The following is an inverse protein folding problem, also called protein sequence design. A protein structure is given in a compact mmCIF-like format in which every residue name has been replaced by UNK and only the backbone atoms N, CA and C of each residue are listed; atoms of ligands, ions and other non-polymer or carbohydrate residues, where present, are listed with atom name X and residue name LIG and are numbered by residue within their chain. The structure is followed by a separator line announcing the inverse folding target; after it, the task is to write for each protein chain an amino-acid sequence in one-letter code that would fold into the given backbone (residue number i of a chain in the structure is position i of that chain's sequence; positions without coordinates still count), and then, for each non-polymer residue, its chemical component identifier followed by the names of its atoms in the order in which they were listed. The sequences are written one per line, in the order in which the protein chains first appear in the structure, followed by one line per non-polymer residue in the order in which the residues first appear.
data_IF_269850029693
#
_entry.id   IF_269850029693
#
_cell.length_a   1.000
_cell.length_b   1.000
_cell.length_c   1.000
_cell.angle_alpha   90.00
_cell.angle_beta   90.00
_cell.angle_gamma   90.00
#
_symmetry.space_group_name_H-M   'P 1'
#
loop_
_entity.id
_entity.type
_entity.pdbx_description
1 polymer ?
#
# COMPACT_ATOMS: atom_id res chain seq x y z
N UNK A 1 21.74 11.80 7.33
CA UNK A 1 21.94 10.87 5.31
C UNK A 1 22.30 9.32 5.63
N UNK A 2 23.24 8.94 6.40
CA UNK A 2 23.66 7.32 6.49
C UNK A 2 23.13 6.81 7.64
N UNK A 3 22.83 7.68 8.97
CA UNK A 3 22.04 7.64 10.05
C UNK A 3 20.37 7.05 9.80
N UNK A 4 19.38 7.92 8.31
CA UNK A 4 18.45 7.53 7.67
C UNK A 4 18.35 6.60 6.69
N UNK A 5 19.46 6.04 6.01
CA UNK A 5 20.03 5.05 5.18
C UNK A 5 19.94 3.84 6.18
N UNK A 6 20.68 3.78 7.26
CA UNK A 6 20.74 2.84 8.47
C UNK A 6 19.37 2.12 8.78
N UNK A 7 18.99 3.39 9.66
CA UNK A 7 17.15 3.04 9.99
C UNK A 7 16.25 2.80 8.95
N UNK A 8 16.24 3.60 7.65
CA UNK A 8 15.34 2.52 6.84
C UNK A 8 15.60 0.84 6.77
N UNK A 9 16.76 0.41 6.55
CA UNK A 9 17.54 -0.82 6.82
C UNK A 9 16.97 -1.60 7.87
N UNK A 10 16.53 -0.98 8.96
CA UNK A 10 16.65 -1.80 9.97
C UNK A 10 14.68 -2.20 9.90
N UNK A 11 13.52 -1.07 9.02
CA UNK A 11 12.63 -1.02 9.32
C UNK A 11 12.49 -2.46 8.53
N UNK A 12 12.45 -2.28 7.16
CA UNK A 12 12.05 -3.26 5.91
C UNK A 12 13.18 -3.49 4.70
N UNK A 13 13.30 -5.10 4.42
CA UNK A 13 13.89 -4.46 3.05
C UNK A 13 13.57 -4.46 1.86
N UNK A 14 12.53 -4.29 2.09
CA UNK A 14 11.31 -3.50 0.69
C UNK A 14 11.88 -2.02 1.02
N UNK A 15 12.10 -1.30 1.92
CA UNK A 15 12.45 0.28 1.81
C UNK A 15 14.24 0.29 1.12
N UNK A 16 15.25 -0.95 1.63
CA UNK A 16 15.98 -0.95 0.37
C UNK A 16 16.00 -0.93 -1.10
N UNK A 17 14.77 -1.88 -1.22
CA UNK A 17 14.48 -1.86 -2.82
C UNK A 17 14.03 -0.48 -3.43
N UNK A 18 13.31 -0.03 -2.56
CA UNK A 18 12.10 1.04 -2.95
C UNK A 18 13.21 2.14 -3.07
N UNK A 19 14.14 2.34 -2.28
CA UNK A 19 14.55 3.49 -2.06
C UNK A 19 15.92 3.60 -2.50
N UNK A 20 16.86 2.72 -1.86
CA UNK A 20 18.45 2.82 -1.91
C UNK A 20 18.98 2.31 -2.61
N UNK A 21 18.22 0.92 -3.68
CA UNK A 21 18.64 0.15 -4.64
C UNK A 21 18.64 1.19 -6.51
N UNK A 22 17.39 1.90 -6.37
CA UNK A 22 17.54 3.25 -7.40
C UNK A 22 18.15 4.09 -7.04
N UNK A 23 18.58 4.46 -5.76
CA UNK A 23 19.87 5.70 -6.09
C UNK A 23 20.99 5.47 -6.58
N UNK A 24 21.29 3.93 -6.10
CA UNK A 24 22.91 3.10 -6.48
C UNK A 24 22.55 2.91 -7.19
N UNK A 25 21.61 1.94 -8.39
CA UNK A 25 21.53 2.53 -9.68
C UNK A 25 21.47 3.49 -10.86
N UNK A 26 21.22 4.08 -10.70
CA UNK A 26 21.15 6.34 -10.84
C UNK A 26 22.68 6.23 -10.91
N UNK A 27 23.37 6.52 -10.07
CA UNK A 27 24.42 6.89 -9.74
C UNK A 27 25.07 5.98 -10.42
N UNK A 28 25.28 4.73 -10.53
CA UNK A 28 26.02 3.58 -11.43
C UNK A 28 25.77 3.92 -12.84
N UNK A 29 24.84 4.12 -13.41
CA UNK A 29 24.74 4.23 -14.26
C UNK A 29 25.23 5.67 -14.77
N UNK A 30 25.02 6.89 -13.82
CA UNK A 30 25.69 8.36 -14.25
C UNK A 30 27.21 7.87 -14.46
N UNK A 31 27.58 7.21 -13.55
CA UNK A 31 28.78 7.24 -13.50
C UNK A 31 29.64 5.84 -14.76
N UNK A 32 28.95 5.18 -15.11
CA UNK A 32 29.15 4.47 -16.50
C UNK A 32 29.31 5.38 -17.58
N UNK A 33 28.13 6.29 -17.90
CA UNK A 33 28.07 6.99 -19.22
C UNK A 33 29.19 8.10 -19.19
N UNK A 34 30.04 8.91 -18.02
CA UNK A 34 30.54 9.48 -17.76
C UNK A 34 32.32 8.38 -17.92
N UNK A 35 32.48 7.47 -17.60
CA UNK A 35 33.44 6.36 -18.16
C UNK A 35 33.40 6.32 -19.73
N UNK A 36 32.20 5.82 -20.64
CA UNK A 36 32.17 5.69 -21.73
C UNK A 36 32.45 6.98 -22.60
N UNK A 37 32.20 8.25 -22.33
CA UNK A 37 32.40 9.41 -21.98
C UNK A 37 33.42 10.04 -22.36
N UNK A 38 34.92 9.06 -21.63
CA UNK A 38 35.80 9.35 -21.20
C UNK A 38 35.89 10.62 -20.36
N UNK A 39 34.72 10.99 -19.44
CA UNK A 39 34.96 12.17 -18.70
C UNK A 39 35.31 11.90 -17.68
N UNK A 40 35.50 12.78 -16.64
CA UNK A 40 35.87 12.70 -14.97
C UNK A 40 34.87 11.80 -14.25
N UNK A 41 35.05 10.92 -13.79
CA UNK A 41 34.43 10.37 -12.74
C UNK A 41 33.46 11.40 -12.00
N UNK A 42 34.63 12.02 -11.41
CA UNK A 42 34.40 13.00 -10.11
C UNK A 42 34.00 14.13 -10.77
N UNK A 43 33.59 15.18 -11.12
CA UNK A 43 33.37 16.55 -11.65
C UNK A 43 34.10 17.50 -10.42
N UNK A 44 34.76 18.27 -11.03
CA UNK A 44 35.39 19.43 -9.46
C UNK A 44 33.99 19.93 -9.04
N UNK A 45 34.39 19.78 -7.92
CA UNK A 45 32.92 20.53 -6.89
C UNK A 45 31.84 19.74 -6.56
N UNK A 46 31.66 18.85 -7.05
CA UNK A 46 30.54 17.40 -6.83
C UNK A 46 31.43 16.48 -5.70
N UNK A 47 30.50 16.16 -4.55
CA UNK A 47 31.21 15.23 -3.87
C UNK A 47 30.74 14.06 -4.46
N UNK A 48 31.60 13.11 -4.55
CA UNK A 48 31.51 11.99 -5.44
C UNK A 48 30.38 11.47 -4.92
N UNK A 49 29.15 11.60 -6.32
CA UNK A 49 27.88 10.97 -5.72
C UNK A 49 27.78 9.13 -5.70
N UNK A 50 28.26 8.65 -6.53
CA UNK A 50 28.14 7.26 -6.46
C UNK A 50 29.51 6.59 -5.32
N UNK A 51 30.46 7.66 -4.52
CA UNK A 51 30.51 6.86 -2.89
C UNK A 51 29.73 7.57 -1.84
N UNK A 52 28.77 8.26 -2.64
CA UNK A 52 27.29 8.31 -1.25
C UNK A 52 26.08 7.26 -1.43
N UNK A 53 26.35 7.14 -2.76
CA UNK A 53 25.19 5.79 -2.84
C UNK A 53 25.70 4.85 -2.79
N UNK A 54 26.33 4.10 -2.67
CA UNK A 54 27.35 2.95 -2.19
C UNK A 54 27.72 2.88 -0.28
N UNK A 55 27.61 4.42 -0.02
CA UNK A 55 27.74 4.43 1.39
C UNK A 55 26.45 4.42 1.99
N UNK A 56 25.31 4.83 1.01
CA UNK A 56 24.04 4.99 2.12
C UNK A 56 23.38 3.00 1.70
N UNK A 57 23.75 2.52 0.69
CA UNK A 57 23.82 1.17 0.66
C UNK A 57 24.36 -0.20 1.59
N UNK A 58 25.42 0.28 1.98
CA UNK A 58 26.24 0.14 3.14
C UNK A 58 25.81 0.16 4.37
N UNK A 59 25.14 1.43 4.66
CA UNK A 59 24.88 1.92 6.01
C UNK A 59 23.37 0.89 6.02
N UNK A 60 22.02 0.86 4.81
CA UNK A 60 21.23 0.41 4.92
C UNK A 60 21.49 -1.27 5.02
N UNK A 61 22.67 -1.56 4.73
CA UNK A 61 22.56 -3.24 4.65
C UNK A 61 22.93 -3.45 5.82
N UNK A 62 23.83 -2.38 6.61
CA UNK A 62 24.09 -2.59 8.15
C UNK A 62 23.12 -2.30 9.14
N UNK A 63 21.93 -1.91 8.70
CA UNK A 63 20.67 -1.60 9.54
C UNK A 63 19.91 -2.89 9.47
N UNK A 64 20.04 -3.86 8.40
CA UNK A 64 19.22 -4.76 7.93
C UNK A 64 20.04 -6.29 8.65
N UNK A 65 21.45 -6.19 8.50
CA UNK A 65 22.01 -6.81 9.21
C UNK A 65 21.73 -6.78 11.09
N UNK A 66 21.83 -5.78 11.36
CA UNK A 66 21.63 -5.09 12.82
C UNK A 66 20.31 -5.96 13.25
N UNK A 67 19.37 -5.96 12.55
CA UNK A 67 17.95 -6.59 13.19
C UNK A 67 18.33 -7.83 13.24
N UNK A 68 18.62 -8.82 11.71
CA UNK A 68 18.54 -9.79 12.09
C UNK A 68 19.50 -10.52 13.42
N UNK A 69 20.72 -10.01 13.65
CA UNK A 69 21.52 -10.12 14.56
C UNK A 69 20.79 -9.65 15.93
N UNK A 70 19.64 -9.18 16.37
CA UNK A 70 18.97 -8.66 17.58
C UNK A 70 17.83 -9.97 17.54
N UNK A 71 17.97 -10.84 16.42
CA UNK A 71 16.81 -11.53 16.24
C UNK A 71 15.26 -10.99 16.20
N UNK A 72 15.05 -9.54 15.92
CA UNK A 72 14.48 -8.88 15.89
C UNK A 72 13.33 -9.57 14.38
N UNK A 73 12.13 -10.50 14.78
CA UNK A 73 11.86 -11.39 13.60
C UNK A 73 11.40 -10.03 12.47
N UNK A 74 11.41 -10.01 11.60
CA UNK A 74 10.88 -9.54 10.62
C UNK A 74 9.65 -9.09 10.37
N UNK A 75 9.14 -8.07 10.62
CA UNK A 75 7.88 -8.04 10.99
C UNK A 75 6.90 -8.39 9.38
N UNK A 76 7.65 -8.98 8.40
CA UNK A 76 6.58 -9.63 7.04
C UNK A 76 6.25 -10.66 7.21
N UNK A 77 4.96 -11.10 7.90
CA UNK A 77 4.67 -12.19 7.30
C UNK A 77 4.55 -12.88 5.67
N UNK A 78 5.25 -11.61 5.14
CA UNK A 78 5.51 -11.72 3.61
C UNK A 78 7.18 -11.97 4.20
N UNK A 79 8.21 -12.58 4.73
CA UNK A 79 9.21 -12.18 4.87
C UNK A 79 9.81 -13.92 3.88
N UNK A 80 8.89 -15.18 3.92
CA UNK A 80 9.37 -16.04 2.96
C UNK A 80 8.90 -16.11 1.64
N UNK A 81 9.91 -14.56 1.09
CA UNK A 81 10.01 -14.12 -0.07
C UNK A 81 10.58 -15.29 -0.81
N UNK A 82 10.40 -16.59 -1.10
CA UNK A 82 10.99 -17.69 -1.78
C UNK A 82 11.14 -17.26 -2.93
N UNK A 83 12.38 -17.11 -3.41
CA UNK A 83 13.03 -16.62 -4.81
C UNK A 83 12.37 -17.09 -6.42
N UNK A 84 10.92 -18.54 -6.04
CA UNK A 84 10.16 -18.90 -7.17
C UNK A 84 9.08 -18.98 -6.41
N UNK A 85 8.14 -18.26 -6.87
CA UNK A 85 6.50 -18.17 -7.16
C UNK A 85 6.17 -19.45 -7.79
N UNK A 86 5.30 -20.56 -7.47
CA UNK A 86 4.95 -21.33 -8.45
C UNK A 86 3.55 -20.84 -9.50
N UNK A 87 3.61 -19.43 -9.14
CA UNK A 87 1.90 -18.96 -10.16
C UNK A 87 2.86 -18.58 -11.16
N UNK A 88 2.27 -18.93 -12.30
CA UNK A 88 2.92 -18.85 -13.63
C UNK A 88 2.77 -17.89 -13.62
N UNK A 89 3.99 -17.17 -15.17
CA UNK A 89 4.31 -15.83 -15.08
C UNK A 89 2.65 -14.95 -16.19
N UNK A 90 1.71 -15.66 -15.92
CA UNK A 90 0.41 -15.66 -16.68
C UNK A 90 -0.27 -14.75 -15.51
N UNK A 91 -0.34 -15.40 -14.17
CA UNK A 91 -0.92 -15.13 -13.06
C UNK A 91 -0.21 -13.83 -12.25
N UNK A 92 1.09 -13.74 -12.95
CA UNK A 92 1.81 -12.59 -12.12
C UNK A 92 1.21 -11.19 -12.98
N UNK A 93 1.59 -11.42 -14.96
CA UNK A 93 1.26 -10.43 -15.76
C UNK A 93 -0.47 -10.07 -15.46
N UNK A 94 -1.37 -10.99 -15.04
CA UNK A 94 -2.75 -10.49 -14.70
C UNK A 94 -2.68 -9.71 -13.44
N UNK A 95 -2.06 -9.59 -12.11
CA UNK A 95 -1.74 -9.04 -11.51
C UNK A 95 -1.16 -7.76 -11.31
N UNK A 96 -0.26 -7.90 -12.58
CA UNK A 96 0.33 -6.37 -12.97
C UNK A 96 -0.79 -5.73 -13.52
N UNK A 97 -1.35 -6.09 -14.58
CA UNK A 97 -2.48 -5.11 -15.24
C UNK A 97 -3.65 -4.75 -14.44
N UNK A 98 -4.50 -5.63 -13.44
CA UNK A 98 -5.15 -5.44 -12.06
C UNK A 98 -4.53 -3.91 -11.81
N UNK A 99 -3.27 -4.24 -10.84
CA UNK A 99 -2.37 -2.94 -10.11
C UNK A 99 -2.29 -1.99 -10.93
N UNK A 100 -2.04 -1.83 -12.14
CA UNK A 100 -1.92 -0.50 -13.21
C UNK A 100 -3.29 -0.37 -13.68
N UNK A 101 -4.16 -0.91 -13.56
CA UNK A 101 -5.82 -0.73 -13.75
C UNK A 101 -6.07 0.48 -12.45
N UNK A 102 -5.74 -0.01 -11.69
CA UNK A 102 -6.31 0.30 -9.81
C UNK A 102 -5.81 1.79 -10.20
N UNK A 103 -4.01 1.86 -9.86
CA UNK A 103 -3.19 3.27 -10.39
C UNK A 103 -3.65 3.89 -11.05
N UNK A 104 -4.05 3.26 -12.18
CA UNK A 104 -4.15 4.55 -13.18
C UNK A 104 -5.60 4.94 -13.13
N UNK A 105 -6.39 4.77 -12.19
CA UNK A 105 -8.05 5.06 -11.70
C UNK A 105 -8.95 4.67 -12.75
N UNK A 106 -8.25 3.44 -13.53
CA UNK A 106 -9.07 2.41 -14.70
C UNK A 106 -10.08 1.60 -14.03
N UNK A 107 -10.23 1.34 -12.73
CA UNK A 107 -11.02 0.71 -12.12
C UNK A 107 -12.57 1.62 -12.28
N UNK A 108 -12.20 2.83 -12.13
CA UNK A 108 -13.36 3.84 -11.92
C UNK A 108 -14.38 4.05 -13.52
N UNK A 109 -13.73 3.12 -13.96
CA UNK A 109 -14.03 3.19 -15.59
C UNK A 109 -15.67 2.50 -16.13
N UNK A 110 -16.55 1.75 -14.70
CA UNK A 110 -17.31 1.37 -15.24
C UNK A 110 -18.77 1.93 -14.93
N UNK A 111 -18.32 3.14 -14.91
CA UNK A 111 -19.60 4.45 -14.88
C UNK A 111 -19.22 5.41 -15.45
N UNK A 112 -17.53 5.88 -15.48
CA UNK A 112 -17.51 6.65 -16.40
C UNK A 112 -16.36 6.70 -17.57
N UNK A 113 -16.17 5.74 -18.58
CA UNK A 113 -15.64 4.96 -18.82
C UNK A 113 -14.54 6.14 -19.85
N UNK A 114 -15.37 6.73 -20.74
CA UNK A 114 -14.63 7.89 -21.48
C UNK A 114 -13.49 9.00 -20.85
N UNK A 115 -14.25 9.38 -19.66
CA UNK A 115 -12.80 10.03 -18.86
C UNK A 115 -11.66 9.68 -18.17
N UNK A 116 -11.70 8.15 -17.89
CA UNK A 116 -10.68 7.58 -17.04
C UNK A 116 -9.93 7.27 -18.79
N UNK A 117 -10.15 6.88 -19.60
CA UNK A 117 -9.56 7.08 -20.62
C UNK A 117 -8.54 8.06 -21.36
N UNK A 118 -9.52 8.77 -21.84
CA UNK A 118 -8.84 10.52 -21.78
C UNK A 118 -7.83 10.54 -20.55
N UNK A 119 -7.41 10.58 -19.59
CA UNK A 119 -6.82 10.62 -18.48
C UNK A 119 -5.62 9.68 -18.53
N UNK A 120 -5.97 8.22 -18.71
CA UNK A 120 -4.92 7.36 -18.79
C UNK A 120 -4.00 7.54 -20.53
N UNK A 121 -4.88 8.07 -21.27
CA UNK A 121 -3.89 8.64 -22.59
C UNK A 121 -3.40 10.00 -22.23
N UNK A 122 -3.33 10.65 -21.66
CA UNK A 122 -3.11 12.43 -21.13
C UNK A 122 -2.19 11.65 -20.48
N UNK A 123 -1.71 10.67 -19.66
CA UNK A 123 -0.72 10.95 -18.12
C UNK A 123 0.38 9.59 -19.30
N UNK A 124 0.13 9.24 -19.95
CA UNK A 124 0.86 8.12 -20.92
C UNK A 124 1.23 9.02 -21.82
N UNK A 125 0.80 10.37 -22.31
CA UNK A 125 1.32 11.01 -23.55
C UNK A 125 2.64 11.87 -22.63
N UNK A 126 2.22 12.05 -20.86
CA UNK A 126 3.01 13.54 -20.75
C UNK A 126 4.27 12.23 -20.66
N UNK A 127 3.93 11.19 -19.67
CA UNK A 127 5.36 9.96 -19.77
C UNK A 127 6.15 9.93 -21.13
N UNK A 128 5.69 9.95 -22.30
CA UNK A 128 6.20 9.72 -23.19
C UNK A 128 7.13 10.60 -23.43
N UNK A 129 6.19 11.96 -23.91
CA UNK A 129 6.87 13.11 -23.99
C UNK A 129 8.24 13.61 -23.14
N UNK A 130 8.25 13.07 -21.48
CA UNK A 130 9.01 13.37 -20.86
C UNK A 130 10.26 12.91 -21.04
N UNK A 131 10.19 11.55 -21.03
CA UNK A 131 11.12 10.60 -21.62
C UNK A 131 11.95 11.05 -23.09
N UNK A 132 11.32 11.00 -23.97
CA UNK A 132 11.76 11.62 -25.43
C UNK A 132 12.74 12.74 -24.80
N UNK A 133 12.20 13.84 -24.19
CA UNK A 133 12.92 15.12 -23.46
C UNK A 133 14.22 14.85 -23.17
N UNK A 134 13.97 14.07 -21.89
CA UNK A 134 15.17 13.56 -21.31
C UNK A 134 15.99 12.65 -22.03
N UNK A 135 15.72 11.88 -22.53
CA UNK A 135 16.16 10.85 -24.06
C UNK A 135 17.49 11.98 -25.08
N UNK A 136 16.59 12.92 -25.48
CA UNK A 136 17.29 13.88 -26.28
C UNK A 136 18.06 14.85 -25.68
N UNK A 137 18.17 14.48 -24.46
CA UNK A 137 18.86 15.52 -23.49
C UNK A 137 20.25 14.90 -22.74
N UNK A 138 19.80 13.65 -23.26
CA UNK A 138 21.16 12.64 -22.38
C UNK A 138 22.84 12.68 -22.59
N UNK A 139 22.78 13.69 -23.83
CA UNK A 139 24.33 13.48 -23.34
C UNK A 139 25.10 14.33 -22.35
N UNK A 140 24.17 15.38 -21.38
CA UNK A 140 24.85 15.46 -20.29
C UNK A 140 24.29 14.86 -18.95
N UNK A 141 24.86 14.49 -17.74
CA UNK A 141 24.28 13.92 -16.65
C UNK A 141 22.76 14.29 -16.41
N UNK A 142 21.64 13.29 -15.80
CA UNK A 142 20.53 13.98 -15.85
C UNK A 142 20.93 14.55 -14.13
N UNK A 143 20.37 16.23 -14.42
CA UNK A 143 20.48 16.77 -12.91
C UNK A 143 19.56 17.51 -12.55
N UNK A 144 19.06 17.75 -11.72
CA UNK A 144 17.72 18.49 -10.61
C UNK A 144 16.53 17.66 -11.24
N UNK A 145 15.44 17.95 -11.77
CA UNK A 145 14.10 17.20 -11.58
C UNK A 145 14.36 16.22 -12.70
N UNK A 146 15.12 16.04 -13.58
CA UNK A 146 15.36 14.38 -14.90
C UNK A 146 15.83 13.89 -13.93
N UNK A 147 17.08 13.97 -12.39
CA UNK A 147 17.25 12.79 -12.04
C UNK A 147 16.09 12.34 -11.14
N UNK A 148 15.54 13.26 -10.21
CA UNK A 148 14.36 12.58 -9.45
C UNK A 148 13.58 11.56 -10.49
N UNK A 149 13.41 12.07 -11.73
CA UNK A 149 12.34 11.47 -12.95
C UNK A 149 12.83 10.16 -12.80
N UNK A 150 14.43 9.71 -13.60
CA UNK A 150 15.00 8.64 -13.06
C UNK A 150 14.76 7.66 -12.53
N UNK A 151 14.86 8.36 -11.40
CA UNK A 151 14.95 7.79 -9.08
C UNK A 151 13.50 7.02 -10.02
N UNK A 152 12.22 7.68 -10.41
CA UNK A 152 11.16 6.91 -10.04
C UNK A 152 10.69 6.00 -11.45
N UNK A 153 11.55 6.49 -12.13
CA UNK A 153 11.61 5.06 -13.22
C UNK A 153 12.05 3.92 -12.75
N UNK A 154 13.64 3.80 -12.16
CA UNK A 154 14.51 3.15 -11.44
C UNK A 154 13.33 2.10 -10.21
N UNK A 155 13.15 3.11 -9.76
CA UNK A 155 12.39 2.60 -8.50
C UNK A 155 11.13 1.67 -8.77
N UNK A 156 10.01 2.51 -9.67
CA UNK A 156 8.88 1.87 -10.15
C UNK A 156 9.25 0.19 -11.13
N UNK A 157 10.64 -0.01 -11.72
CA UNK A 157 11.04 -0.93 -12.28
C UNK A 157 11.37 -2.17 -11.15
N UNK A 158 11.73 -1.60 -10.17
CA UNK A 158 12.70 -2.15 -9.09
C UNK A 158 11.31 -3.18 -9.10
N UNK A 159 10.56 -2.30 -8.19
CA UNK A 159 8.64 -2.76 -7.60
C UNK A 159 8.29 -3.47 -8.42
N UNK A 160 8.18 -3.47 -10.11
CA UNK A 160 7.64 -4.48 -10.70
C UNK A 160 8.69 -5.58 -10.58
N UNK A 161 10.07 -5.46 -10.85
CA UNK A 161 10.76 -6.88 -10.89
C UNK A 161 11.41 -7.71 -9.98
N UNK A 162 10.89 -6.99 -8.67
CA UNK A 162 10.60 -7.77 -7.48
C UNK A 162 9.54 -8.54 -7.28
N UNK A 163 8.40 -7.83 -7.96
CA UNK A 163 6.91 -8.73 -7.97
C UNK A 163 6.50 -9.81 -9.08
N UNK A 164 7.65 -9.77 -10.20
CA UNK A 164 7.86 -10.83 -11.10
C UNK A 164 8.96 -12.07 -10.35
N UNK A 165 10.05 -11.60 -9.94
CA UNK A 165 10.86 -12.64 -9.23
C UNK A 165 11.00 -12.85 -7.93
N UNK A 166 10.11 -12.47 -7.19
CA UNK A 166 9.74 -12.90 -5.95
C UNK A 166 8.42 -13.51 -5.78
N UNK A 167 8.06 -14.16 -4.68
CA UNK A 167 6.46 -14.45 -3.82
C UNK A 167 5.62 -13.47 -3.65
N UNK A 168 6.17 -11.80 -3.56
CA UNK A 168 5.55 -10.79 -3.28
C UNK A 168 4.44 -10.52 -4.18
N UNK A 169 3.41 -10.41 -4.13
CA UNK A 169 2.06 -10.44 -4.48
C UNK A 169 2.26 -8.49 -5.12
N UNK A 170 2.01 -8.03 -6.32
CA UNK A 170 1.67 -6.92 -6.41
C UNK A 170 0.79 -6.19 -6.34
N UNK A 171 0.49 -5.27 -5.54
CA UNK A 171 -0.68 -4.97 -4.61
C UNK A 171 -0.40 -3.04 -5.89
N UNK A 172 -1.66 -2.47 -5.92
CA UNK A 172 -1.84 -0.94 -5.88
C UNK A 172 -0.99 -0.47 -5.14
N UNK A 173 -0.73 -0.50 -4.09
CA UNK A 173 0.26 0.78 -3.24
C UNK A 173 1.50 0.74 -3.57
N UNK A 174 1.76 -0.38 -4.20
CA UNK A 174 3.30 -0.65 -4.53
C UNK A 174 3.36 0.09 -5.60
N UNK A 175 2.77 0.81 -6.30
CA UNK A 175 3.17 1.22 -7.63
C UNK A 175 2.79 2.64 -7.68
N UNK A 176 2.89 3.29 -5.99
CA UNK A 176 2.46 4.65 -5.93
C UNK A 176 3.53 5.67 -5.94
N UNK A 177 4.78 4.85 -6.52
CA UNK A 177 5.65 6.10 -7.13
C UNK A 177 5.26 6.39 -8.61
N UNK A 178 4.28 5.85 -8.91
CA UNK A 178 3.76 6.31 -10.47
C UNK A 178 3.39 7.46 -10.40
N UNK A 179 2.66 7.96 -8.92
CA UNK A 179 2.44 9.71 -9.00
C UNK A 179 3.28 10.47 -9.00
N UNK A 180 4.48 10.64 -8.02
CA UNK A 180 5.86 11.74 -8.51
C UNK A 180 6.27 11.38 -9.72
N UNK A 181 5.87 10.15 -10.54
CA UNK A 181 6.64 10.38 -11.69
C UNK A 181 5.83 11.18 -12.90
N UNK A 182 4.21 11.09 -12.64
CA UNK A 182 3.82 11.95 -13.13
C UNK A 182 3.45 13.11 -13.43
N UNK A 183 4.31 13.82 -12.01
CA UNK A 183 4.31 15.09 -11.43
C UNK A 183 5.57 15.69 -12.27
N UNK A 184 6.49 14.86 -11.80
CA UNK A 184 7.85 15.50 -11.90
C UNK A 184 7.43 15.23 -14.23
N UNK A 185 6.85 14.56 -14.77
CA UNK A 185 6.44 14.25 -16.52
C UNK A 185 6.20 15.88 -16.75
N UNK A 186 5.08 16.03 -16.19
CA UNK A 186 4.27 17.24 -16.11
C UNK A 186 5.13 18.39 -15.72
N UNK A 187 5.91 18.50 -14.65
CA UNK A 187 6.82 19.68 -14.82
C UNK A 187 8.22 19.72 -15.75
N UNK A 188 8.85 18.60 -16.35
CA UNK A 188 9.23 18.22 -17.34
C UNK A 188 9.06 18.93 -18.79
N UNK A 189 7.98 18.63 -18.93
CA UNK A 189 7.18 18.70 -20.51
C UNK A 189 6.36 20.45 -20.19
N UNK A 190 5.87 21.07 -19.21
CA UNK A 190 5.51 22.11 -19.11
C UNK A 190 7.12 23.22 -19.48
N UNK A 191 8.15 22.75 -18.83
CA UNK A 191 9.52 23.68 -18.46
C UNK A 191 9.35 23.68 -20.12
N UNK A 192 9.47 22.73 -21.05
CA UNK A 192 9.44 22.90 -22.53
C UNK A 192 8.76 23.64 -23.40
N UNK A 193 7.18 23.74 -23.18
CA UNK A 193 5.98 23.82 -23.94
C UNK A 193 6.11 25.08 -23.84
N UNK A 194 5.63 25.72 -25.17
CA UNK A 194 5.37 26.59 -25.77
C UNK A 194 4.47 27.57 -24.58
N UNK A 195 4.88 29.09 -24.58
CA UNK A 195 3.68 29.35 -23.59
C UNK A 195 2.04 29.22 -23.63
N UNK A 196 1.09 29.25 -25.30
CA UNK A 196 0.29 28.89 -25.46
C UNK A 196 -0.17 27.09 -24.96
N UNK A 197 0.73 26.38 -25.48
CA UNK A 197 0.64 24.78 -24.83
C UNK A 197 0.34 24.70 -23.52
N UNK A 198 1.86 25.68 -23.30
CA UNK A 198 1.87 25.24 -21.52
C UNK A 198 0.51 25.53 -20.80
N UNK A 199 -0.23 26.93 -21.29
CA UNK A 199 -1.55 27.17 -20.41
C UNK A 199 -2.74 26.30 -20.51
N UNK A 200 -2.77 25.52 -22.03
CA UNK A 200 -3.49 24.38 -22.52
C UNK A 200 -3.75 22.69 -21.18
N UNK A 201 -2.33 22.85 -21.30
CA UNK A 201 -1.87 21.86 -20.44
C UNK A 201 -2.00 21.65 -18.85
N UNK A 202 -1.64 22.67 -18.83
CA UNK A 202 -2.30 23.36 -16.86
C UNK A 202 -3.57 23.47 -17.15
N UNK A 203 -4.65 23.30 -17.99
CA UNK A 203 -6.07 24.01 -18.21
C UNK A 203 -6.05 22.26 -17.77
N UNK A 204 -5.57 21.51 -18.63
CA UNK A 204 -6.32 20.25 -19.07
C UNK A 204 -5.53 19.55 -17.66
N UNK A 205 -3.89 19.72 -17.25
CA UNK A 205 -4.10 19.26 -15.84
C UNK A 205 -5.47 19.62 -14.30
N UNK A 206 -5.87 20.60 -14.28
CA UNK A 206 -6.47 21.29 -13.81
C UNK A 206 -7.67 20.04 -13.80
N UNK A 207 -8.69 20.01 -14.83
CA UNK A 207 -9.56 20.11 -15.25
C UNK A 207 -9.68 18.30 -15.25
N UNK A 208 -8.84 17.32 -15.72
CA UNK A 208 -8.77 16.12 -15.55
C UNK A 208 -8.13 15.26 -13.54
N UNK A 209 -7.51 16.48 -13.16
CA UNK A 209 -7.45 16.20 -11.48
C UNK A 209 -8.45 16.88 -11.19
N UNK A 210 -9.57 17.55 -11.44
CA UNK A 210 -10.41 17.80 -10.74
C UNK A 210 -11.77 16.93 -10.74
N UNK A 211 -12.02 16.49 -11.96
CA UNK A 211 -12.78 15.47 -12.55
C UNK A 211 -12.39 13.59 -11.85
N UNK A 212 -11.17 13.46 -11.44
CA UNK A 212 -10.38 12.50 -11.18
C UNK A 212 -11.00 12.56 -9.59
N UNK A 213 -11.04 13.66 -8.94
CA UNK A 213 -11.45 14.10 -7.68
C UNK A 213 -13.14 13.66 -7.56
N UNK A 214 -13.33 14.34 -8.16
CA UNK A 214 -14.66 14.37 -8.28
C UNK A 214 -15.32 12.49 -8.86
N UNK A 215 -15.18 12.06 -9.59
CA UNK A 215 -15.64 10.97 -9.78
C UNK A 215 -14.88 9.57 -8.97
N UNK A 216 -13.69 9.41 -8.32
CA UNK A 216 -12.69 9.05 -7.43
C UNK A 216 -14.18 9.15 -6.00
N UNK A 217 -14.45 9.98 -6.07
CA UNK A 217 -14.41 10.53 -4.12
C UNK A 217 -16.01 11.58 -3.82
N UNK A 218 -16.67 11.90 -5.39
CA UNK A 218 -17.52 12.79 -4.98
C UNK A 218 -18.92 11.70 -4.21
N UNK A 219 -18.89 10.78 -3.78
CA UNK A 219 -20.00 9.97 -3.28
C UNK A 219 -19.53 9.82 -1.96
N UNK A 220 -18.35 9.80 -1.31
CA UNK A 220 -18.20 10.07 -0.74
C UNK A 220 -17.67 11.49 0.35
N UNK A 221 -17.59 12.17 -0.57
CA UNK A 221 -17.55 13.83 -0.29
C UNK A 221 -18.87 14.48 -0.41
N UNK A 222 -20.32 13.96 -0.68
CA UNK A 222 -21.12 14.37 -0.51
C UNK A 222 -22.08 13.27 1.29
N UNK A 223 -21.13 12.11 1.09
CA UNK A 223 -21.67 11.76 2.68
C UNK A 223 -20.93 12.53 3.80
N UNK A 224 -19.86 13.04 3.78
CA UNK A 224 -19.20 14.15 4.52
C UNK A 224 -20.19 15.66 4.39
N UNK A 225 -20.79 15.88 3.47
CA UNK A 225 -21.14 17.84 3.28
C UNK A 225 -22.46 17.22 3.67
N UNK A 226 -23.70 15.71 3.49
CA UNK A 226 -25.03 16.09 4.00
C UNK A 226 -25.09 15.77 5.44
N UNK A 227 -24.10 15.75 6.28
CA UNK A 227 -24.46 15.81 8.14
C UNK A 227 -25.02 14.29 8.21
N UNK A 228 -25.14 13.25 7.07
CA UNK A 228 -25.55 12.26 7.30
C UNK A 228 -24.70 11.25 8.27
N UNK A 229 -24.82 10.22 9.06
CA UNK A 229 -24.14 9.45 9.56
C UNK A 229 -23.35 8.33 8.95
N UNK A 230 -22.61 8.17 8.89
CA UNK A 230 -21.74 7.36 7.58
C UNK A 230 -22.38 5.87 8.66
N UNK A 231 -22.64 4.28 7.34
CA UNK A 231 -22.86 3.30 8.19
C UNK A 231 -21.33 2.93 9.33
N UNK A 232 -20.37 3.70 8.76
CA UNK A 232 -19.75 3.18 9.86
C UNK A 232 -19.83 3.76 11.27
N UNK A 233 -20.37 4.93 11.38
CA UNK A 233 -20.63 5.76 12.24
C UNK A 233 -21.94 4.89 13.23
N UNK A 234 -23.39 4.79 12.04
CA UNK A 234 -24.20 3.97 12.63
C UNK A 234 -24.23 2.26 13.67
N UNK A 235 -23.29 1.54 12.91
CA UNK A 235 -22.58 0.93 13.62
C UNK A 235 -21.90 1.10 14.87
N UNK A 236 -21.23 2.32 14.91
CA UNK A 236 -20.12 2.20 15.99
C UNK A 236 -21.88 2.87 17.17
N UNK A 237 -22.35 3.72 16.77
CA UNK A 237 -23.81 3.88 18.00
C UNK A 237 -24.26 3.28 18.17
N UNK A 238 -24.32 1.84 17.19
CA UNK A 238 -25.55 1.22 17.82
C UNK A 238 -24.90 0.14 18.76
N UNK A 239 -23.37 0.10 18.46
CA UNK A 239 -22.67 -1.11 19.65
C UNK A 239 -22.47 -0.27 21.10
N UNK A 240 -22.05 0.67 20.67
CA UNK A 240 -22.01 1.22 22.04
C UNK A 240 -23.36 1.72 22.93
N UNK A 241 -24.30 1.72 22.67
CA UNK A 241 -25.75 1.90 22.89
C UNK A 241 -25.87 0.70 23.26
N UNK A 242 -26.01 -0.45 22.62
CA UNK A 242 -26.16 -1.59 23.20
C UNK A 242 -25.22 -2.20 23.71
N UNK A 243 -23.97 -1.67 24.38
CA UNK A 243 -23.23 -2.01 25.60
C UNK A 243 -22.07 -2.90 25.33
N UNK A 244 -21.65 -3.11 23.92
CA UNK A 244 -20.86 -4.37 23.38
C UNK A 244 -19.45 -3.36 23.52
N UNK A 245 -18.48 -3.73 23.49
CA UNK A 245 -16.74 -3.92 23.83
C UNK A 245 -16.13 -3.84 22.45
N UNK A 246 -16.36 -5.01 21.67
CA UNK A 246 -15.48 -5.62 21.06
C UNK A 246 -16.29 -5.16 19.60
N UNK A 247 -15.64 -4.89 18.73
CA UNK A 247 -16.06 -5.62 17.19
C UNK A 247 -15.19 -6.25 16.28
N UNK A 248 -15.56 -7.08 16.00
CA UNK A 248 -15.06 -8.12 15.11
C UNK A 248 -15.68 -8.27 13.92
N UNK A 249 -14.52 -8.28 12.88
CA UNK A 249 -15.02 -8.05 11.45
C UNK A 249 -13.93 -8.16 10.48
N UNK A 250 -14.68 -8.18 9.37
CA UNK A 250 -13.21 -8.22 7.99
C UNK A 250 -13.01 -6.81 8.04
N UNK A 251 -11.27 -6.76 7.73
CA UNK A 251 -10.51 -5.40 7.98
C UNK A 251 -10.53 -4.51 6.39
N UNK A 252 -10.97 -5.21 5.28
CA UNK A 252 -11.09 -4.46 4.48
C UNK A 252 -12.34 -3.69 4.51
N UNK A 253 -13.58 -3.92 5.58
CA UNK A 253 -14.99 -3.25 5.42
C UNK A 253 -14.63 -2.57 6.47
N UNK A 254 -15.81 -2.15 6.94
CA UNK A 254 -15.84 -0.74 8.35
C UNK A 254 -15.36 -1.22 9.64
N UNK A 255 -14.97 -2.64 9.93
CA UNK A 255 -14.83 -2.62 11.37
C UNK A 255 -13.68 -1.83 12.26
N UNK A 256 -12.57 -1.61 11.56
CA UNK A 256 -11.52 -0.60 12.20
C UNK A 256 -12.16 0.73 11.82
N UNK A 257 -12.87 1.53 11.31
CA UNK A 257 -13.60 2.69 11.18
C UNK A 257 -14.73 2.79 11.76
N UNK A 258 -15.63 1.95 12.38
CA UNK A 258 -16.34 2.07 13.28
C UNK A 258 -15.92 2.18 14.58
N UNK A 259 -14.68 1.03 15.10
CA UNK A 259 -14.37 1.36 15.94
C UNK A 259 -13.47 2.49 16.26
N UNK A 260 -12.76 3.17 15.50
CA UNK A 260 -12.83 4.55 14.91
C UNK A 260 -13.30 5.80 15.78
N UNK A 261 -14.79 5.77 15.18
CA UNK A 261 -15.68 6.77 15.72
C UNK A 261 -16.25 6.24 17.14
N UNK A 262 -15.79 5.27 17.90
CA UNK A 262 -16.51 5.22 19.18
C UNK A 262 -15.81 6.04 20.73
N UNK A 263 -14.24 6.94 19.88
CA UNK A 263 -13.80 7.78 20.74
C UNK A 263 -12.95 6.47 22.18
N UNK A 264 -12.25 5.91 21.60
CA UNK A 264 -12.23 4.57 22.08
C UNK A 264 -12.79 3.38 22.99
N UNK A 265 -14.29 3.75 23.03
CA UNK A 265 -15.29 2.58 23.64
C UNK A 265 -15.02 1.19 23.08
N UNK A 266 -14.75 1.18 21.80
CA UNK A 266 -14.73 -0.33 21.19
C UNK A 266 -13.56 -0.48 20.61
N UNK A 267 -13.00 -1.58 20.71
CA UNK A 267 -11.68 -2.20 20.46
C UNK A 267 -12.46 -3.05 18.87
N UNK A 268 -11.31 -2.89 18.01
CA UNK A 268 -11.38 -3.77 16.40
C UNK A 268 -10.57 -5.14 16.67
N UNK A 269 -11.31 -5.96 16.39
CA UNK A 269 -10.84 -7.22 15.83
C UNK A 269 -11.29 -7.66 14.30
N UNK A 270 -9.72 -7.69 13.60
CA UNK A 270 -9.94 -8.20 12.57
C UNK A 270 -9.53 -9.22 11.81
N UNK A 271 -10.15 -9.96 10.74
CA UNK A 271 -9.70 -11.22 10.08
C UNK A 271 -9.66 -10.21 8.44
N UNK A 272 -8.46 -11.03 7.37
CA UNK A 272 -9.19 -11.07 6.13
C UNK A 272 -10.27 -11.39 5.13
N UNK A 273 -9.73 -11.48 3.94
CA UNK A 273 -11.14 -11.96 3.35
C UNK A 273 -11.75 -12.61 3.34
N UNK A 274 -10.37 -13.91 3.06
CA UNK A 274 -10.67 -15.53 2.49
C UNK A 274 -10.46 -16.63 3.98
N UNK A 275 -10.85 -15.64 5.34
CA UNK A 275 -10.20 -16.56 6.56
C UNK A 275 -10.86 -15.60 7.85
N UNK A 276 -12.19 -15.51 7.64
CA UNK A 276 -13.10 -15.62 8.89
C UNK A 276 -12.99 -16.42 9.79
N UNK A 277 -13.31 -15.44 10.79
CA UNK A 277 -12.86 -15.51 12.52
C UNK A 277 -10.95 -15.55 12.65
N UNK A 278 -10.86 -15.59 11.64
CA UNK A 278 -9.02 -16.17 11.75
C UNK A 278 -8.07 -14.85 12.21
N UNK A 279 -7.96 -14.12 12.96
CA UNK A 279 -7.52 -12.96 13.70
C UNK A 279 -5.54 -12.79 13.01
N UNK A 280 -5.73 -11.18 12.31
CA UNK A 280 -4.79 -11.17 11.37
C UNK A 280 -3.72 -10.38 13.01
N UNK A 281 -2.60 -11.45 12.38
CA UNK A 281 -1.61 -10.83 13.67
C UNK A 281 -1.14 -9.70 14.16
N UNK A 282 -0.83 -8.26 12.75
CA UNK A 282 -0.09 -7.41 13.21
C UNK A 282 -1.17 -6.16 13.59
N UNK A 283 -2.87 -6.53 13.21
CA UNK A 283 -3.75 -5.60 13.33
C UNK A 283 -4.29 -5.83 14.64
N UNK A 284 -3.85 -6.67 15.24
CA UNK A 284 -5.04 -7.10 16.67
C UNK A 284 -4.27 -6.53 17.99
N UNK A 285 -4.36 -6.47 18.61
CA UNK A 285 -4.06 -5.95 20.30
C UNK A 285 -4.00 -7.49 21.45
N UNK A 286 -3.33 -8.03 21.86
CA UNK A 286 -3.26 -8.61 22.65
C UNK A 286 -4.46 -9.50 23.60
N UNK A 287 -4.91 -7.79 24.23
CA UNK A 287 -6.31 -7.96 24.91
C UNK A 287 -7.33 -8.60 24.16
N UNK A 288 -7.48 -8.37 23.06
CA UNK A 288 -8.41 -9.31 21.97
C UNK A 288 -8.54 -10.39 22.57
N UNK A 289 -7.23 -11.34 22.34
CA UNK A 289 -7.62 -13.02 22.69
C UNK A 289 -7.49 -12.87 23.83
N UNK A 290 -7.32 -12.25 24.94
CA UNK A 290 -7.90 -12.76 25.96
C UNK A 290 -8.87 -12.23 27.06
N UNK A 291 -9.93 -11.77 26.49
CA UNK A 291 -11.56 -11.39 26.39
C UNK A 291 -12.59 -12.66 26.32
N UNK A 292 -12.66 -13.09 27.75
CA UNK A 292 -13.63 -14.30 27.47
C UNK A 292 -15.27 -14.04 27.63
N UNK A 293 -15.70 -12.49 28.34
CA UNK A 293 -16.80 -11.94 27.89
C UNK A 293 -17.33 -11.63 26.45
N UNK A 294 -18.11 -12.61 25.58
CA UNK A 294 -18.25 -12.84 24.53
C UNK A 294 -19.80 -12.27 24.52
N UNK A 295 -20.11 -11.86 25.57
CA UNK A 295 -21.39 -11.14 25.37
C UNK A 295 -21.75 -9.79 25.16
N UNK A 296 -20.12 -9.18 25.10
CA UNK A 296 -19.85 -8.14 24.86
C UNK A 296 -19.03 -7.56 23.15
N UNK A 297 -19.05 -9.21 22.85
CA UNK A 297 -18.85 -9.01 21.20
C UNK A 297 -19.76 -8.81 20.38
N UNK A 298 -19.79 -8.21 19.52
CA UNK A 298 -20.35 -7.39 18.03
C UNK A 298 -19.47 -8.18 16.63
N UNK A 299 -20.43 -8.97 16.17
CA UNK A 299 -19.40 -9.48 14.65
C UNK A 299 -20.33 -8.76 13.52
N UNK A 300 -19.32 -7.95 13.06
CA UNK A 300 -19.61 -7.58 11.65
C UNK A 300 -19.46 -8.22 10.40
N UNK A 301 -20.67 -8.63 9.33
CA UNK A 301 -20.43 -9.46 8.33
C UNK A 301 -21.17 -8.41 7.31
N UNK A 302 -20.15 -8.47 5.77
CA UNK A 302 -20.85 -7.97 4.98
C UNK A 302 -21.82 -8.76 4.35
N UNK A 303 -22.53 -8.40 3.63
CA UNK A 303 -23.56 -9.31 3.03
C UNK A 303 -23.18 -10.30 2.51
N UNK A 304 -21.90 -10.24 1.61
CA UNK A 304 -21.25 -11.15 0.88
C UNK A 304 -20.57 -12.37 1.77
N UNK A 305 -20.71 -11.81 2.86
CA UNK A 305 -19.52 -13.08 3.79
C UNK A 305 -20.53 -13.41 4.73
N UNK A 306 -22.07 -13.44 4.61
CA UNK A 306 -22.76 -13.70 5.80
C UNK A 306 -22.88 -15.37 5.82
N UNK A 307 -23.03 -16.12 4.53
CA UNK A 307 -23.90 -17.42 4.30
C UNK A 307 -22.72 -17.88 4.96
N UNK A 308 -20.89 -17.67 4.47
CA UNK A 308 -19.93 -18.10 4.88
C UNK A 308 -19.61 -18.36 6.13
N UNK A 309 -19.72 -16.96 6.86
CA UNK A 309 -19.60 -16.82 8.56
C UNK A 309 -20.73 -17.62 8.87
N UNK A 310 -21.84 -17.97 8.56
CA UNK A 310 -23.16 -18.72 9.34
C UNK A 310 -21.98 -20.51 8.84
N UNK A 311 -22.00 -20.69 8.06
CA UNK A 311 -21.29 -21.91 7.45
C UNK A 311 -20.16 -22.21 8.41
N UNK A 312 -19.12 -20.84 8.94
CA UNK A 312 -17.91 -21.38 9.77
C UNK A 312 -18.07 -21.91 10.65
N UNK A 313 -19.04 -20.92 11.57
CA UNK A 313 -19.96 -20.83 12.83
C UNK A 313 -20.21 -21.95 13.49
N UNK A 314 -21.07 -22.49 12.18
CA UNK A 314 -21.60 -23.57 13.00
C UNK A 314 -20.75 -24.85 12.90
N UNK A 315 -19.71 -24.78 11.71
CA UNK A 315 -18.46 -25.92 11.56
C UNK A 315 -17.70 -25.99 13.25
N UNK A 316 -17.58 -24.70 13.93
CA UNK A 316 -16.91 -24.43 15.20
C UNK A 316 -18.01 -24.70 16.23
N UNK A 317 -18.71 -25.79 16.17
CA UNK A 317 -20.41 -25.69 16.90
C UNK A 317 -21.25 -24.18 17.71
N UNK A 318 -20.75 -23.05 17.22
CA UNK A 318 -21.09 -21.63 17.40
C UNK A 318 -22.63 -21.16 16.21
N UNK A 319 -23.33 -20.70 17.37
CA UNK A 319 -24.25 -19.71 17.22
C UNK A 319 -24.48 -18.37 16.78
N UNK A 320 -24.24 -17.90 15.88
CA UNK A 320 -24.60 -17.02 15.32
C UNK A 320 -26.10 -16.60 15.53
N UNK A 321 -26.22 -15.16 15.92
CA UNK A 321 -27.71 -14.63 16.56
C UNK A 321 -27.61 -12.97 15.63
N UNK A 322 -28.67 -13.11 14.55
CA UNK A 322 -28.57 -11.31 14.07
C UNK A 322 -29.18 -10.50 15.10
N UNK A 323 -28.45 -9.23 15.02
CA UNK A 323 -28.81 -8.16 16.29
C UNK A 323 -29.56 -6.74 15.51
N UNK A 324 -28.81 -6.75 14.36
CA UNK A 324 -29.29 -5.67 13.35
C UNK A 324 -29.07 -5.70 12.08
N UNK A 325 -29.28 -5.14 10.94
CA UNK A 325 -28.89 -4.92 9.97
C UNK A 325 -28.33 -3.28 9.81
N UNK A 326 -27.80 -2.98 9.19
CA UNK A 326 -26.85 -1.52 8.90
C UNK A 326 -26.41 -1.35 7.80
N UNK A 327 -27.28 -0.64 6.43
CA UNK A 327 -26.77 -0.96 5.07
C UNK A 327 -26.51 -2.47 4.65
N UNK A 328 -25.47 -2.15 4.11
CA UNK A 328 -25.30 -4.04 3.72
C UNK A 328 -24.49 -4.62 4.79
N UNK A 329 -24.38 -4.15 5.99
CA UNK A 329 -23.90 -5.08 7.02
C UNK A 329 -24.97 -5.56 7.87
N UNK A 330 -24.41 -6.77 8.30
CA UNK A 330 -25.19 -8.22 9.56
C UNK A 330 -24.35 -7.98 10.61
N UNK A 331 -24.86 -7.70 11.75
CA UNK A 331 -24.39 -7.68 12.96
C UNK A 331 -24.89 -8.60 13.97
N UNK A 332 -24.09 -9.44 14.11
CA UNK A 332 -24.33 -10.36 15.22
C UNK A 332 -23.93 -11.18 16.56
N UNK A 333 -24.40 -11.58 17.38
CA UNK A 333 -23.24 -12.28 18.31
C UNK A 333 -23.20 -13.34 17.99
N UNK A 334 -22.38 -13.89 18.62
CA UNK A 334 -22.28 -15.46 18.92
C UNK A 334 -22.54 -16.04 20.40
N UNK A 335 -22.65 -17.31 20.52
CA UNK A 335 -22.99 -18.16 21.35
C UNK A 335 -21.78 -18.65 22.14
N UNK A 336 -20.42 -18.49 21.45
CA UNK A 336 -18.90 -18.68 21.95
C UNK A 336 -17.96 -17.65 20.94
N UNK A 337 -16.67 -18.09 22.03
CA UNK A 337 -15.60 -17.63 21.41
C UNK A 337 -15.25 -17.91 19.73
N UNK A 338 -15.50 -17.00 18.68
CA UNK A 338 -14.91 -17.57 17.66
C UNK A 338 -13.51 -16.71 16.66
N UNK A 339 -12.83 -15.54 17.54
CA UNK A 339 -11.46 -15.51 17.28
C UNK A 339 -10.35 -15.80 18.05
N UNK A 340 -9.61 -16.71 17.25
CA UNK A 340 -8.46 -17.59 18.11
C UNK A 340 -7.39 -17.28 17.40
N UNK A 341 -6.13 -17.13 17.90
CA UNK A 341 -5.19 -16.96 17.81
C UNK A 341 -4.95 -17.86 16.95
N UNK A 342 -3.82 -17.67 15.50
CA UNK A 342 -4.03 -19.04 14.45
C UNK A 342 -1.85 -19.53 15.23
N UNK A 343 -2.05 -20.58 14.76
CA UNK A 343 -0.45 -20.79 15.01
C UNK A 343 0.57 -19.77 14.96
N UNK A 344 0.50 -19.06 13.56
CA UNK A 344 1.25 -18.11 13.41
C UNK A 344 1.07 -17.37 14.21
N UNK A 345 0.15 -16.71 15.20
CA UNK A 345 0.07 -15.34 15.86
C UNK A 345 0.76 -16.12 17.33
N UNK A 346 0.83 -17.56 17.25
CA UNK A 346 1.43 -18.55 18.64
C UNK A 346 3.07 -18.30 18.39
N UNK A 347 3.26 -18.72 17.64
CA UNK A 347 4.81 -18.50 16.54
C UNK A 347 5.09 -16.73 17.14
N UNK A 348 4.21 -16.39 16.26
CA UNK A 348 4.79 -14.72 16.34
C UNK A 348 5.33 -14.67 17.88
N UNK A 349 4.39 -14.70 19.20
CA UNK A 349 4.39 -14.28 20.14
C UNK A 349 5.48 -14.91 21.05
N UNK A 350 5.42 -16.82 20.68
CA UNK A 350 6.99 -17.33 21.23
C UNK A 350 8.71 -16.84 20.58
N UNK A 351 8.15 -16.26 19.50
CA UNK A 351 9.29 -15.81 19.08
C UNK A 351 9.99 -14.50 19.33
N UNK A 352 9.21 -13.78 19.86
CA UNK A 352 9.27 -12.58 20.56
C UNK A 352 9.38 -12.63 22.26
N UNK A 353 9.88 -13.79 22.69
CA UNK A 353 9.76 -14.29 24.26
C UNK A 353 8.53 -13.58 24.63
N UNK A 354 7.39 -13.25 24.47
CA UNK A 354 5.67 -13.28 25.15
C UNK A 354 5.42 -13.96 25.36
N UNK A 355 4.74 -14.42 26.06
CA UNK A 355 3.60 -15.27 26.64
C UNK A 355 2.52 -15.12 25.23
N UNK A 356 1.84 -16.50 24.80
CA UNK A 356 1.65 -16.25 23.40
C UNK A 356 -0.29 -16.65 23.95
N UNK A 357 -1.30 -15.42 23.36
CA UNK A 357 -2.86 -15.21 23.54
C UNK A 357 -2.99 -16.92 23.89
N UNK A 358 -3.78 -16.93 25.09
CA UNK A 358 -4.20 -18.58 25.13
C UNK A 358 -5.92 -18.13 24.52
#
# INVERSE_FOLDING_TARGET
SLVLAFCTGMQSLRQTCVSILPILAVEAVSALRRLIARERLWPKGQRMPLCRAIGYTAANIGGVLLMKLLGVPSQSIYSDASVLDGTGLNGKLWRFIAASRTVSGFECVKNNGGFFVLMFVFFTALLIAAAVILIRKAKTAPEGIGAYWWLSVVSLLAVIAASFFTTVKLRAIYLFIYYPLLALSAAIVLERAAPKLRCALLIALCVLSAGNIYFSYGDDLRGVLSESKTTAEEISSYAVENGYELLYGNIAYLTPNAAAYSDGKLIAGCWENDTIFHAIPYLNTRDIYRRTDYSRALFIFHKDEVDAAYSEAAGSGAVLTERARIGDFVLCTSSQQLMYPTTDIIEYYVSMGMEPPR
#
